data_IF_913346436691
#
_entry.id   IF_913346436691
#
_cell.length_a   1.000
_cell.length_b   1.000
_cell.length_c   1.000
_cell.angle_alpha   90.00
_cell.angle_beta   90.00
_cell.angle_gamma   90.00
#
_symmetry.space_group_name_H-M   'P 1'
#
loop_
_entity.id
_entity.type
_entity.pdbx_description
1 polymer ?
#
# COMPACT_ATOMS: atom_id res chain seq x y z
N UNK A 1 -1.35 5.01 -4.53
CA UNK A 1 -2.41 4.05 -4.46
C UNK A 1 -1.86 2.46 -4.89
N UNK A 2 -1.61 1.55 -4.46
CA UNK A 2 -0.99 0.24 -4.81
C UNK A 2 -2.31 -0.69 -4.57
N UNK A 3 -2.81 -1.80 -5.34
CA UNK A 3 -3.14 -2.62 -5.47
C UNK A 3 -2.26 -3.95 -5.21
N UNK A 4 -2.44 -4.70 -3.59
CA UNK A 4 -1.02 -5.62 -3.58
C UNK A 4 -1.84 -6.71 -3.59
N UNK A 5 -1.72 -8.03 -4.67
CA UNK A 5 -2.25 -9.21 -4.61
C UNK A 5 -1.44 -10.19 -3.74
N UNK A 6 -2.16 -10.65 -2.28
CA UNK A 6 -1.34 -11.50 -1.29
C UNK A 6 -2.31 -12.84 -1.79
N UNK A 7 -1.18 -13.70 -1.72
CA UNK A 7 -1.69 -15.22 -1.89
C UNK A 7 -1.68 -15.54 -0.24
N UNK A 8 -2.89 -16.13 0.40
CA UNK A 8 -3.20 -16.43 1.52
C UNK A 8 -3.57 -18.18 1.79
N UNK A 9 -3.06 -18.86 1.89
CA UNK A 9 -3.15 -20.25 2.10
C UNK A 9 -3.62 -20.73 3.66
N UNK A 10 -4.93 -21.30 3.52
CA UNK A 10 -5.74 -21.45 4.81
C UNK A 10 -5.91 -23.01 4.63
N UNK A 11 -5.34 -23.40 5.42
CA UNK A 11 -5.06 -24.82 5.35
C UNK A 11 -4.61 -25.91 3.89
N UNK A 12 -5.61 -26.36 2.97
CA UNK A 12 -4.88 -27.05 1.26
C UNK A 12 -5.99 -26.05 0.34
N UNK A 13 -6.40 -24.89 0.62
CA UNK A 13 -6.65 -24.23 -0.27
C UNK A 13 -6.23 -22.88 -0.05
N UNK A 14 -5.83 -21.98 -1.40
CA UNK A 14 -5.08 -21.16 -1.69
C UNK A 14 -5.95 -20.26 -2.46
N UNK A 15 -5.97 -18.65 -1.98
CA UNK A 15 -6.93 -17.56 -2.21
C UNK A 15 -5.67 -16.49 -3.02
N UNK A 16 -6.10 -15.55 -3.44
CA UNK A 16 -5.72 -14.16 -3.64
C UNK A 16 -6.84 -13.78 -3.11
N UNK A 17 -5.79 -12.41 -1.88
CA UNK A 17 -6.70 -11.46 -1.36
C UNK A 17 -6.19 -10.26 -1.82
N UNK A 18 -6.58 -9.46 -2.34
CA UNK A 18 -6.26 -7.92 -2.91
C UNK A 18 -6.67 -6.85 -1.81
N UNK A 19 -5.25 -6.30 -1.20
CA UNK A 19 -5.19 -5.29 -0.30
C UNK A 19 -4.92 -4.06 -1.04
N UNK A 20 -6.16 -2.61 -1.39
CA UNK A 20 -5.75 -1.36 -1.89
C UNK A 20 -5.35 -0.79 -1.24
N UNK A 21 -4.60 0.28 -1.19
CA UNK A 21 -3.89 1.30 -0.22
C UNK A 21 -3.12 2.72 -0.84
N UNK A 22 -3.01 3.34 0.43
CA UNK A 22 -1.85 4.02 -0.49
C UNK A 22 -0.35 3.91 0.61
N UNK A 23 0.47 3.67 -0.27
CA UNK A 23 1.97 3.14 0.70
C UNK A 23 2.18 4.54 1.19
N UNK A 24 2.70 4.32 2.65
CA UNK A 24 2.88 5.45 3.80
C UNK A 24 4.45 5.10 4.04
N UNK A 25 4.82 4.34 3.99
CA UNK A 25 6.35 4.17 4.09
C UNK A 25 7.37 2.78 3.45
N UNK A 26 8.53 3.34 3.02
CA UNK A 26 9.15 1.90 2.19
C UNK A 26 10.27 2.05 3.32
N UNK A 27 10.83 1.08 3.68
CA UNK A 27 12.15 0.55 4.28
C UNK A 27 12.90 -0.51 4.36
N UNK A 28 14.22 -0.04 4.39
CA UNK A 28 15.40 -1.00 3.82
C UNK A 28 15.81 -1.11 2.22
N UNK A 29 15.59 -0.21 1.76
CA UNK A 29 15.64 0.16 0.14
C UNK A 29 16.16 -1.16 -1.04
N UNK A 30 17.27 -1.40 -1.39
CA UNK A 30 17.70 -2.48 -2.21
C UNK A 30 17.79 -3.75 -1.59
N UNK A 31 17.57 -4.15 0.38
CA UNK A 31 18.17 -5.24 0.74
C UNK A 31 16.97 -6.24 0.61
N UNK A 32 17.88 -7.37 0.49
CA UNK A 32 16.59 -8.77 0.99
C UNK A 32 15.27 -8.44 2.14
N UNK A 33 16.10 -7.57 2.75
CA UNK A 33 14.45 -7.10 4.38
C UNK A 33 13.85 -6.14 3.78
N UNK A 34 13.98 -5.28 2.43
CA UNK A 34 12.81 -4.27 2.16
C UNK A 34 11.26 -4.45 2.25
N UNK A 35 11.01 -3.50 2.48
CA UNK A 35 9.50 -3.41 3.14
C UNK A 35 8.58 -2.27 2.38
N UNK A 36 7.17 -2.43 2.55
CA UNK A 36 6.18 -1.00 1.87
C UNK A 36 5.27 -1.45 2.94
N UNK A 37 4.80 -0.23 3.60
CA UNK A 37 3.30 -0.50 4.41
C UNK A 37 2.55 0.04 3.42
N UNK A 38 0.88 -0.15 3.59
CA UNK A 38 -0.09 0.14 2.37
C UNK A 38 -1.39 -0.05 3.51
N UNK A 39 -1.43 1.70 3.84
CA UNK A 39 -2.64 2.10 4.36
C UNK A 39 -3.77 2.08 3.44
N UNK A 40 -5.13 1.62 4.35
CA UNK A 40 -6.21 2.03 3.87
C UNK A 40 -7.17 2.43 5.04
N UNK A 41 -8.22 2.99 4.70
CA UNK A 41 -9.59 3.01 5.91
C UNK A 41 -10.64 2.27 5.13
N UNK A 42 -11.02 1.33 6.20
CA UNK A 42 -12.02 -0.10 5.88
C UNK A 42 -13.18 0.39 5.88
N UNK A 43 -14.33 -0.23 5.17
CA UNK A 43 -15.60 0.39 4.86
C UNK A 43 -16.02 0.72 6.10
N UNK A 44 -15.97 0.43 7.47
CA UNK A 44 -16.13 0.28 8.77
C UNK A 44 -15.66 1.82 9.52
N UNK A 45 -14.92 2.37 9.09
CA UNK A 45 -13.65 3.78 9.53
C UNK A 45 -12.36 3.16 10.11
N UNK A 46 -12.21 1.97 10.49
CA UNK A 46 -11.22 1.62 10.82
C UNK A 46 -9.51 1.43 9.90
N UNK A 47 -8.98 2.02 10.19
CA UNK A 47 -7.34 2.36 9.65
C UNK A 47 -7.13 1.13 9.69
N UNK A 48 -6.34 0.47 8.78
CA UNK A 48 -6.17 -0.82 8.41
C UNK A 48 -4.55 -0.32 7.41
N UNK A 49 -3.29 -0.93 8.43
CA UNK A 49 -2.37 -1.27 8.04
C UNK A 49 -1.58 -2.52 7.34
N UNK A 50 -1.21 -2.91 6.73
CA UNK A 50 -0.27 -4.00 5.92
C UNK A 50 1.32 -3.84 5.66
N UNK A 51 1.73 -3.95 6.08
CA UNK A 51 3.60 -4.61 5.62
C UNK A 51 3.62 -5.44 4.86
N UNK A 52 4.18 -5.44 3.77
CA UNK A 52 4.56 -6.43 2.78
C UNK A 52 6.44 -6.51 2.55
N UNK A 53 6.95 -7.75 2.67
CA UNK A 53 8.72 -7.08 2.36
C UNK A 53 8.52 -7.66 0.52
N UNK A 54 9.25 -6.61 0.00
CA UNK A 54 9.38 -6.46 -1.02
C UNK A 54 9.67 -7.64 -2.47
N UNK A 55 10.19 -8.43 -1.81
CA UNK A 55 10.67 -9.83 -2.16
C UNK A 55 9.97 -10.98 -1.58
N UNK A 56 8.68 -10.81 -1.36
CA UNK A 56 7.80 -11.95 -0.73
C UNK A 56 7.55 -12.84 -2.14
N UNK A 57 7.75 -14.10 -1.66
CA UNK A 57 6.75 -15.11 -2.70
C UNK A 57 5.46 -15.32 -2.30
N UNK A 58 4.70 -14.53 -1.27
CA UNK A 58 3.57 -14.60 -1.00
C UNK A 58 2.80 -13.67 -1.86
N UNK A 59 3.64 -12.28 -2.10
CA UNK A 59 2.94 -11.36 -2.89
C UNK A 59 2.55 -11.47 -4.79
N UNK A 60 2.19 -11.89 -5.42
CA UNK A 60 1.92 -12.38 -6.79
C UNK A 60 2.34 -11.13 -7.35
N UNK A 61 1.71 -10.12 -7.50
CA UNK A 61 1.91 -8.81 -8.18
C UNK A 61 1.60 -7.47 -7.29
N UNK A 62 2.12 -6.21 -7.96
CA UNK A 62 1.48 -4.90 -7.26
C UNK A 62 0.87 -4.28 -8.24
N UNK A 63 -0.16 -3.39 -8.43
CA UNK A 63 -0.28 -2.82 -8.91
C UNK A 63 -0.59 -1.51 -8.89
N UNK A 64 0.26 -0.35 -9.73
CA UNK A 64 0.36 0.91 -9.41
C UNK A 64 -0.66 1.40 -9.86
N UNK A 65 -2.20 1.94 -8.86
CA UNK A 65 -3.51 2.80 -9.96
C UNK A 65 -3.15 4.15 -9.62
N UNK A 66 -2.50 5.07 -8.75
CA UNK A 66 -2.83 5.79 -8.52
C UNK A 66 -1.03 6.80 -8.35
N UNK A 67 -0.61 7.39 -8.78
CA UNK A 67 0.84 8.54 -8.24
C UNK A 67 0.13 9.56 -7.67
N UNK A 68 0.60 9.94 -6.50
CA UNK A 68 0.41 11.08 -5.88
C UNK A 68 1.37 11.96 -5.48
N UNK A 69 1.38 13.45 -5.61
CA UNK A 69 2.62 14.14 -5.12
C UNK A 69 2.45 14.51 -3.90
N UNK A 70 3.61 13.62 -2.58
CA UNK A 70 3.77 14.08 -1.37
C UNK A 70 4.90 14.62 -1.41
N UNK A 71 5.75 15.28 -0.10
CA UNK A 71 6.20 16.01 0.45
C UNK A 71 7.52 15.51 1.29
N UNK A 72 6.64 14.01 2.15
CA UNK A 72 7.25 13.61 2.75
C UNK A 72 7.65 11.54 2.52
N UNK A 73 8.89 11.72 2.81
CA UNK A 73 8.91 9.76 2.59
C UNK A 73 8.39 9.16 2.99
N UNK A 74 7.95 9.25 4.78
CA UNK A 74 7.35 8.87 5.49
C UNK A 74 5.84 8.94 5.78
N UNK A 75 4.30 9.09 5.62
CA UNK A 75 3.80 9.53 5.52
C UNK A 75 2.58 9.26 6.80
N UNK A 76 3.15 9.08 7.74
CA UNK A 76 3.05 8.48 9.30
C UNK A 76 1.38 9.59 9.80
N UNK A 77 1.30 11.20 9.18
CA UNK A 77 0.13 11.61 9.21
C UNK A 77 -0.85 11.75 8.73
N UNK A 78 -0.86 10.78 7.79
CA UNK A 78 -2.47 10.10 7.32
C UNK A 78 -2.99 9.24 8.33
N UNK A 79 -2.41 8.74 9.15
CA UNK A 79 -2.83 8.29 10.60
C UNK A 79 -3.98 8.82 11.21
N UNK A 80 -3.57 9.97 11.37
CA UNK A 80 -4.50 10.94 12.14
C UNK A 80 -5.86 11.87 11.04
N UNK A 81 -5.51 11.89 9.89
CA UNK A 81 -6.05 12.48 8.88
C UNK A 81 -7.22 11.43 8.52
N UNK A 82 -8.62 12.23 8.14
CA UNK A 82 -9.50 11.46 7.87
C UNK A 82 -10.30 12.18 6.76
N UNK A 83 -11.26 11.41 5.56
CA UNK A 83 -11.96 11.94 4.74
C UNK A 83 -11.30 12.60 3.89
N UNK A 84 -11.66 14.19 3.47
CA UNK A 84 -10.59 15.06 2.39
C UNK A 84 -9.37 15.38 2.99
N UNK A 85 -9.09 15.16 4.09
CA UNK A 85 -8.40 15.96 4.71
C UNK A 85 -7.04 14.56 4.48
N UNK A 86 -7.43 13.27 4.80
CA UNK A 86 -6.53 12.12 3.90
C UNK A 86 -6.23 12.15 2.58
N UNK A 87 -7.18 13.09 1.57
CA UNK A 87 -6.87 13.07 0.30
C UNK A 87 -5.57 13.44 -0.43
N UNK A 88 -4.87 12.55 -0.87
CA UNK A 88 -3.35 13.30 -1.54
C UNK A 88 -3.95 13.71 -3.11
N UNK A 89 -3.15 14.78 -3.23
CA UNK A 89 -3.23 15.21 -4.71
C UNK A 89 -2.71 14.22 -5.57
N UNK A 90 -3.37 14.28 -6.89
CA UNK A 90 -3.20 13.17 -7.81
C UNK A 90 -1.96 13.40 -8.56
N UNK A 91 -1.02 13.27 -9.23
CA UNK A 91 0.48 13.52 -9.89
C UNK A 91 0.00 12.82 -11.46
N UNK A 92 -1.08 14.02 -12.21
CA UNK A 92 -1.30 13.77 -13.51
C UNK A 92 0.15 13.71 -14.25
N UNK A 93 0.44 12.43 -14.64
CA UNK A 93 1.47 12.63 -15.61
C UNK A 93 1.00 13.13 -16.63
N UNK A 94 1.12 14.06 -18.00
CA UNK A 94 0.67 14.03 -18.86
C UNK A 94 1.49 13.08 -19.81
N UNK A 95 1.09 12.11 -20.54
CA UNK A 95 1.82 11.04 -21.20
C UNK A 95 2.87 11.82 -22.07
N UNK A 96 4.01 11.52 -21.99
CA UNK A 96 5.23 11.66 -23.04
C UNK A 96 4.80 10.64 -24.11
#
# INVERSE_FOLDING_TARGET
TVRVHQRITEGRNERIQIFQGIVISMRGGKTPGATYTVRRTASNGIGVERTFPIYSKSVERVEVLRKAKVRRAQLYYLRDLQGKAARLREKRFLKA
#
